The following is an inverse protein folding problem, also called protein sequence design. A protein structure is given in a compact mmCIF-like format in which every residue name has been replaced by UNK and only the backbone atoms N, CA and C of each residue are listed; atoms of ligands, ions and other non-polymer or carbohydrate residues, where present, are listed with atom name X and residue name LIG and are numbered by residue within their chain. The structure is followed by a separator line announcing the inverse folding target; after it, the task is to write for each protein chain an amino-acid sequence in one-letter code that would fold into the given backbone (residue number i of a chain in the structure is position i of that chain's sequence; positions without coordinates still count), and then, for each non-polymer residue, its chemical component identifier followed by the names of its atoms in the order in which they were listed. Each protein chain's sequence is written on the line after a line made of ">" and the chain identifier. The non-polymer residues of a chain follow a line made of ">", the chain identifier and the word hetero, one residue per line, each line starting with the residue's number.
data_IF_611385408369
#
_entry.id   IF_611385408369
#
_cell.length_a   1.000
_cell.length_b   1.000
_cell.length_c   1.000
_cell.angle_alpha   90.00
_cell.angle_beta   90.00
_cell.angle_gamma   90.00
#
_symmetry.space_group_name_H-M   'P 1'
#
loop_
_entity.id
_entity.type
_entity.pdbx_description
1 polymer ?
#
# COMPACT_ATOMS: atom_id res chain seq x y z
N UNK A 1 -23.19 23.42 4.70
CA UNK A 1 -21.82 22.59 5.71
C UNK A 1 -21.06 22.64 3.73
N UNK A 2 -19.82 23.10 3.87
CA UNK A 2 -19.11 22.82 2.25
C UNK A 2 -18.16 21.25 2.84
N UNK A 3 -18.99 20.85 1.82
CA UNK A 3 -18.65 19.25 2.09
C UNK A 3 -16.86 19.25 2.09
N UNK A 4 -16.26 18.78 2.83
CA UNK A 4 -14.27 19.08 2.75
C UNK A 4 -14.13 17.94 1.87
N UNK A 5 -13.43 18.10 0.62
CA UNK A 5 -13.18 17.48 -0.50
C UNK A 5 -11.55 17.08 0.02
N UNK A 6 -11.48 15.67 0.19
CA UNK A 6 -10.34 15.22 0.22
C UNK A 6 -10.11 14.45 -1.16
N UNK A 7 -9.15 14.10 -1.89
CA UNK A 7 -8.58 13.62 -2.81
C UNK A 7 -7.34 12.24 -2.45
N UNK A 8 -8.10 11.16 -3.14
CA UNK A 8 -7.04 9.81 -3.03
C UNK A 8 -6.82 9.31 -4.59
N UNK A 9 -5.73 9.37 -4.78
CA UNK A 9 -4.86 8.98 -5.77
C UNK A 9 -3.91 7.91 -5.45
N UNK A 10 -3.31 7.15 -6.71
CA UNK A 10 -2.19 6.53 -6.85
C UNK A 10 -0.87 7.20 -6.09
N UNK A 11 -1.43 8.59 -6.51
CA UNK A 11 0.24 9.77 -6.47
C UNK A 11 -0.26 10.58 -5.44
N UNK A 12 -1.61 10.93 -5.13
CA UNK A 12 -1.97 12.05 -4.14
C UNK A 12 -2.77 11.79 -3.57
N UNK A 13 -2.74 11.91 -2.07
CA UNK A 13 -3.49 12.30 -1.06
C UNK A 13 -3.51 13.21 -0.42
N UNK A 14 -5.09 13.62 0.12
CA UNK A 14 -4.67 15.51 0.51
C UNK A 14 -6.01 15.48 1.20
N UNK A 15 -6.16 15.91 2.46
CA UNK A 15 -7.24 16.80 3.19
C UNK A 15 -7.52 15.23 3.86
N UNK A 16 -8.90 15.65 5.05
CA UNK A 16 -8.85 14.98 6.15
C UNK A 16 -10.03 13.70 5.58
N UNK A 17 -9.15 12.09 5.30
CA UNK A 17 -9.58 11.40 4.46
C UNK A 17 -10.57 10.21 5.31
N UNK A 18 -11.95 10.54 4.95
CA UNK A 18 -13.13 10.10 5.23
C UNK A 18 -13.14 8.07 4.66
N UNK A 19 -12.56 7.31 5.14
CA UNK A 19 -12.48 5.83 5.15
C UNK A 19 -13.40 5.31 4.95
N UNK A 20 -14.79 5.69 5.83
CA UNK A 20 -16.30 4.92 4.87
C UNK A 20 -16.74 5.50 3.73
N UNK A 21 -16.49 7.06 3.62
CA UNK A 21 -17.09 7.54 1.91
C UNK A 21 -16.05 6.76 1.25
N UNK A 22 -14.83 6.43 1.13
CA UNK A 22 -13.56 5.62 0.68
C UNK A 22 -14.08 4.35 0.02
N UNK A 23 -14.38 4.05 1.29
CA UNK A 23 -15.40 2.26 0.92
C UNK A 23 -16.37 2.45 -0.50
N UNK A 24 -17.44 3.58 -0.11
CA UNK A 24 -18.30 3.81 -1.26
C UNK A 24 -17.54 4.21 -2.18
N UNK A 25 -16.92 5.01 -2.67
CA UNK A 25 -16.31 5.80 -3.77
C UNK A 25 -15.89 4.95 -4.37
N UNK A 26 -15.07 3.81 -3.82
CA UNK A 26 -14.13 2.87 -4.18
C UNK A 26 -14.89 1.60 -4.63
N UNK A 27 -16.50 0.94 -4.14
CA UNK A 27 -17.29 0.12 -4.09
C UNK A 27 -16.28 -1.02 -3.73
N UNK A 28 -15.81 -0.61 -2.39
CA UNK A 28 -14.97 -2.22 -1.56
C UNK A 28 -15.57 -2.53 -0.10
N UNK A 29 -15.42 -3.36 0.46
CA UNK A 29 -16.28 -4.09 1.58
C UNK A 29 -15.24 -3.67 3.04
N UNK A 30 -16.11 -3.30 3.85
CA UNK A 30 -15.51 -2.94 5.19
C UNK A 30 -15.22 -4.54 5.79
N UNK A 31 -13.75 -4.19 6.61
CA UNK A 31 -13.42 -5.96 7.45
C UNK A 31 -14.49 -6.28 8.97
N UNK A 32 -15.73 -6.27 8.91
CA UNK A 32 -16.41 -6.57 9.94
C UNK A 32 -16.81 -7.80 10.23
N UNK A 33 -17.56 -7.82 11.41
CA UNK A 33 -18.47 -8.68 11.46
C UNK A 33 -17.75 -10.05 11.95
N UNK A 34 -18.43 -11.72 11.47
CA UNK A 34 -17.62 -12.58 10.99
C UNK A 34 -16.49 -12.87 10.53
N UNK A 35 -16.76 -11.74 8.97
CA UNK A 35 -15.39 -12.08 8.44
C UNK A 35 -13.85 -11.60 9.25
N UNK A 36 -13.92 -10.57 9.51
CA UNK A 36 -13.02 -9.76 10.63
C UNK A 36 -12.82 -10.58 11.55
N UNK A 37 -13.25 -11.72 12.43
CA UNK A 37 -13.16 -12.58 13.75
C UNK A 37 -12.22 -13.58 12.95
N UNK A 38 -12.90 -14.38 11.37
CA UNK A 38 -12.60 -14.96 10.84
C UNK A 38 -10.77 -15.09 10.88
N UNK A 39 -10.73 -13.91 10.14
CA UNK A 39 -9.27 -12.96 9.87
C UNK A 39 -8.44 -13.11 10.90
N UNK A 40 -9.01 -12.57 11.87
CA UNK A 40 -7.91 -11.76 13.37
C UNK A 40 -7.77 -13.01 13.74
N UNK A 41 -8.08 -15.01 14.11
CA UNK A 41 -8.12 -15.61 14.00
C UNK A 41 -6.76 -16.36 13.64
N UNK A 42 -6.82 -16.36 11.87
CA UNK A 42 -5.61 -16.58 11.53
C UNK A 42 -4.44 -15.61 11.84
N UNK A 43 -4.85 -14.37 11.82
CA UNK A 43 -3.55 -13.35 12.57
C UNK A 43 -2.89 -13.80 13.71
N UNK A 44 -3.98 -14.09 14.50
CA UNK A 44 -3.26 -14.37 15.80
C UNK A 44 -2.61 -13.21 16.59
N UNK A 45 -1.33 -12.92 16.96
CA UNK A 45 -1.03 -11.39 17.90
C UNK A 45 -1.04 -10.31 16.80
N UNK A 46 -1.36 -10.48 15.23
CA UNK A 46 -1.45 -9.45 13.92
C UNK A 46 -2.84 -8.95 14.19
N UNK A 47 -3.96 -9.83 14.96
CA UNK A 47 -5.08 -9.42 15.22
C UNK A 47 -5.29 -7.85 15.47
N UNK A 48 -4.06 -6.98 16.01
CA UNK A 48 -4.75 -5.76 16.07
C UNK A 48 -4.74 -4.67 15.40
N UNK A 49 -4.08 -5.32 13.69
CA UNK A 49 -4.40 -4.52 12.73
C UNK A 49 -5.74 -4.99 12.12
N UNK A 50 -6.24 -6.06 12.14
CA UNK A 50 -7.81 -5.68 11.84
C UNK A 50 -8.75 -5.45 13.19
N UNK A 51 -8.53 -5.07 14.17
CA UNK A 51 -9.13 -4.73 15.61
C UNK A 51 -9.27 -2.98 15.21
N UNK A 52 -8.21 -3.01 15.79
CA UNK A 52 -7.75 -1.51 15.39
C UNK A 52 -8.35 -0.79 13.97
N UNK A 53 -8.94 -1.70 12.57
CA UNK A 53 -9.34 -0.86 11.85
C UNK A 53 -7.64 -0.26 10.84
N UNK A 54 -6.52 -0.76 11.13
CA UNK A 54 -5.37 -0.57 10.60
C UNK A 54 -6.02 -0.48 8.99
N UNK A 55 -5.93 -1.87 8.71
CA UNK A 55 -6.73 -2.95 7.45
C UNK A 55 -8.03 -2.85 7.87
N UNK A 56 -8.62 -2.03 7.05
CA UNK A 56 -10.46 -1.32 7.16
C UNK A 56 -11.27 -2.09 6.49
N UNK A 57 -10.44 -1.91 5.14
CA UNK A 57 -11.54 -2.67 3.86
C UNK A 57 -10.60 -3.45 3.31
N UNK A 58 -11.89 -4.13 2.41
CA UNK A 58 -11.11 -5.48 1.71
C UNK A 58 -11.74 -5.63 0.01
N UNK A 59 -11.89 -6.32 -0.34
CA UNK A 59 -11.86 -7.42 -2.00
C UNK A 59 -12.02 -8.68 -1.95
N UNK A 60 -12.72 -9.25 -1.93
CA UNK A 60 -12.82 -10.57 -1.94
C UNK A 60 -12.39 -11.46 -1.03
N UNK A 61 -12.11 -11.13 0.25
CA UNK A 61 -11.56 -11.49 1.03
C UNK A 61 -12.04 -13.12 1.89
N UNK A 62 -13.17 -12.96 1.55
CA UNK A 62 -13.97 -14.21 1.92
C UNK A 62 -13.80 -15.49 1.09
N UNK A 63 -13.40 -14.84 -0.43
CA UNK A 63 -13.01 -16.30 -1.02
C UNK A 63 -11.54 -16.93 -0.82
N UNK A 64 -10.84 -15.98 -0.19
CA UNK A 64 -9.54 -16.43 -0.15
C UNK A 64 -9.28 -16.61 1.11
N UNK A 65 -10.48 -16.23 2.01
CA UNK A 65 -10.32 -17.33 3.34
C UNK A 65 -11.24 -18.69 3.21
N UNK A 66 -11.93 -19.01 2.33
CA UNK A 66 -12.43 -19.47 1.66
C UNK A 66 -12.07 -20.97 0.96
N UNK A 67 -11.18 -20.32 -0.08
CA UNK A 67 -10.05 -21.00 -0.90
C UNK A 67 -8.93 -21.65 0.25
N UNK A 68 -8.66 -20.71 0.94
CA UNK A 68 -7.44 -21.50 1.98
C UNK A 68 -8.32 -22.27 2.70
N UNK A 69 -9.51 -22.71 3.67
CA UNK A 69 -9.97 -23.65 4.59
C UNK A 69 -10.17 -24.62 3.54
N UNK A 70 -10.51 -24.74 2.63
CA UNK A 70 -10.63 -25.68 1.50
C UNK A 70 -9.29 -26.01 0.71
N UNK A 71 -8.15 -26.11 1.35
CA UNK A 71 -6.43 -26.19 0.94
C UNK A 71 -6.36 -25.82 -0.44
N UNK A 72 -7.33 -24.80 -1.23
CA UNK A 72 -6.73 -24.75 -2.43
C UNK A 72 -5.61 -23.54 -2.87
N UNK A 73 -5.15 -23.04 -1.57
CA UNK A 73 -4.14 -22.09 -1.43
C UNK A 73 -4.82 -20.81 -2.13
N UNK A 74 -3.42 -20.02 -2.13
CA UNK A 74 -3.38 -18.91 -2.45
C UNK A 74 -1.86 -18.28 -2.65
N UNK A 75 -1.75 -16.94 -3.46
CA UNK A 75 -0.45 -16.13 -2.92
C UNK A 75 -0.60 -14.76 -2.84
N UNK A 76 0.34 -14.10 -2.42
CA UNK A 76 0.88 -12.82 -1.91
C UNK A 76 1.04 -12.32 -3.11
N UNK A 77 1.03 -10.77 -3.12
CA UNK A 77 1.19 -9.90 -3.91
C UNK A 77 1.50 -8.33 -3.11
N UNK A 78 2.57 -7.67 -3.35
CA UNK A 78 2.30 -6.24 -2.30
C UNK A 78 3.97 -5.54 -3.55
N UNK A 79 4.00 -4.22 -3.36
CA UNK A 79 4.91 -3.85 -3.83
C UNK A 79 5.46 -2.64 -3.26
N UNK A 80 6.04 -1.68 -3.82
CA UNK A 80 7.05 -0.20 -3.86
C UNK A 80 7.64 0.39 -4.93
N UNK A 81 7.29 1.65 -4.79
CA UNK A 81 7.89 2.82 -6.26
C UNK A 81 8.82 3.34 -5.08
N UNK A 82 10.57 3.21 -5.89
CA UNK A 82 11.14 3.67 -4.89
C UNK A 82 12.04 5.27 -5.75
N UNK A 83 11.10 5.91 -4.84
CA UNK A 83 11.12 7.34 -5.26
C UNK A 83 12.21 8.06 -3.81
N UNK A 84 13.00 7.44 -2.62
CA UNK A 84 13.30 7.94 -1.20
C UNK A 84 13.38 7.02 -0.70
N UNK A 85 14.37 7.28 0.76
CA UNK A 85 14.22 6.41 1.43
C UNK A 85 13.10 5.85 1.91
N UNK A 86 12.80 4.55 2.75
CA UNK A 86 11.69 4.20 3.31
C UNK A 86 11.49 4.92 4.72
N UNK A 87 10.19 4.99 4.99
CA UNK A 87 9.98 5.15 6.40
C UNK A 87 8.69 4.10 6.97
N UNK A 88 8.35 4.88 8.36
CA UNK A 88 7.78 3.82 9.05
C UNK A 88 6.37 3.52 8.19
N UNK A 89 5.48 4.73 7.56
CA UNK A 89 4.43 4.53 7.04
C UNK A 89 4.53 3.18 5.55
N UNK A 90 5.24 3.06 5.30
CA UNK A 90 5.85 2.05 3.87
C UNK A 90 6.09 0.71 4.47
N UNK A 91 6.73 0.11 6.08
CA UNK A 91 6.99 -0.91 6.62
C UNK A 91 6.11 -1.65 6.87
N UNK A 92 4.54 -0.53 7.32
CA UNK A 92 3.72 -1.16 8.02
C UNK A 92 2.95 -2.44 6.79
N UNK A 93 3.18 -1.95 5.60
CA UNK A 93 2.58 -3.01 4.71
C UNK A 93 3.26 -3.99 4.42
N UNK A 94 4.50 -4.19 4.86
CA UNK A 94 5.58 -5.41 4.71
C UNK A 94 5.81 -6.51 5.60
N UNK A 95 5.67 -5.45 6.76
CA UNK A 95 4.92 -6.40 8.14
C UNK A 95 3.78 -7.37 8.42
N UNK A 96 2.92 -6.35 8.07
CA UNK A 96 1.63 -7.23 7.49
C UNK A 96 1.27 -8.08 6.49
N UNK A 97 2.59 -8.18 5.29
CA UNK A 97 2.18 -9.03 4.40
C UNK A 97 2.95 -10.02 5.03
N UNK A 98 4.28 -9.90 5.47
CA UNK A 98 5.05 -10.90 6.00
C UNK A 98 4.16 -11.75 7.15
N UNK A 99 3.04 -11.50 7.71
CA UNK A 99 2.48 -11.85 8.60
C UNK A 99 1.14 -12.75 8.07
N UNK A 100 0.47 -12.11 6.82
CA UNK A 100 -0.17 -12.94 6.14
C UNK A 100 0.82 -14.30 5.36
N UNK A 101 1.94 -13.89 5.09
CA UNK A 101 3.08 -14.99 4.20
C UNK A 101 3.03 -16.11 5.78
N UNK A 102 3.37 -15.57 6.65
CA UNK A 102 3.84 -16.87 8.07
C UNK A 102 2.70 -17.65 8.03
N UNK A 103 1.08 -17.25 7.86
CA UNK A 103 0.10 -17.70 8.46
C UNK A 103 -0.33 -18.80 7.19
N UNK A 104 -0.32 -18.45 6.05
CA UNK A 104 -0.94 -19.24 4.92
C UNK A 104 -0.10 -20.01 4.32
N UNK A 105 1.44 -19.93 4.47
CA UNK A 105 3.25 -20.64 4.24
C UNK A 105 2.82 -20.41 2.93
N UNK A 106 2.61 -19.56 2.44
CA UNK A 106 2.53 -19.49 1.15
C UNK A 106 3.43 -18.29 0.43
N UNK A 107 3.62 -18.26 -1.02
CA UNK A 107 4.87 -17.29 -1.99
C UNK A 107 4.28 -15.91 -1.93
N UNK A 108 4.91 -15.27 -1.96
CA UNK A 108 4.78 -13.85 -1.84
C UNK A 108 5.47 -13.09 -3.42
N UNK A 109 5.48 -12.44 -4.05
CA UNK A 109 5.75 -11.44 -4.88
C UNK A 109 5.97 -9.91 -4.16
N UNK A 110 6.81 -9.03 -4.96
CA UNK A 110 7.31 -7.92 -4.12
C UNK A 110 7.92 -6.89 -5.55
N UNK A 111 7.14 -6.37 -5.82
CA UNK A 111 7.04 -5.86 -7.30
C UNK A 111 8.07 -4.42 -6.67
N UNK A 112 8.96 -4.06 -7.40
CA UNK A 112 10.16 -2.78 -6.99
C UNK A 112 9.63 -2.02 -8.47
N UNK A 113 9.14 -0.94 -8.55
CA UNK A 113 8.44 -0.06 -9.95
C UNK A 113 9.46 0.88 -10.18
N UNK A 114 10.69 0.67 -10.65
CA UNK A 114 11.67 1.64 -10.85
C UNK A 114 11.51 2.22 -12.09
N UNK A 115 10.72 1.84 -12.89
CA UNK A 115 9.66 2.05 -14.06
C UNK A 115 9.23 3.29 -13.90
N UNK A 116 8.34 2.78 -13.00
CA UNK A 116 7.09 3.63 -12.87
C UNK A 116 7.84 5.31 -12.26
N UNK A 117 8.55 5.27 -11.72
CA UNK A 117 9.24 5.85 -10.69
C UNK A 117 10.16 7.09 -11.64
N UNK A 118 11.01 6.59 -12.75
CA UNK A 118 11.28 6.88 -13.66
C UNK A 118 10.55 7.60 -14.51
N UNK A 119 8.89 7.13 -14.81
CA UNK A 119 8.17 8.00 -16.09
C UNK A 119 7.35 8.71 -15.23
N UNK A 120 7.33 8.87 -14.13
CA UNK A 120 6.45 10.00 -12.92
C UNK A 120 7.13 11.04 -13.27
N UNK A 121 7.29 12.34 -14.31
CA UNK A 121 7.50 13.05 -14.28
C UNK A 121 7.55 14.14 -13.18
N UNK A 122 6.51 14.18 -12.40
CA UNK A 122 6.28 15.02 -11.45
C UNK A 122 7.45 14.91 -10.06
N UNK A 123 7.99 13.59 -10.24
CA UNK A 123 9.09 13.29 -9.12
C UNK A 123 10.60 13.92 -9.41
N UNK A 124 10.84 13.92 -11.02
CA UNK A 124 12.01 14.27 -11.96
C UNK A 124 13.34 13.40 -11.06
N UNK A 125 12.54 12.02 -11.27
CA UNK A 125 13.73 10.91 -10.57
C UNK A 125 14.73 10.59 -12.31
N UNK A 126 16.22 10.92 -11.96
CA UNK A 126 16.85 9.81 -12.78
C UNK A 126 16.58 8.80 -13.12
N UNK A 127 16.83 7.70 -14.38
CA UNK A 127 16.83 6.95 -14.25
C UNK A 127 17.99 5.67 -13.29
N UNK A 128 19.18 6.55 -13.01
CA UNK A 128 19.82 6.08 -12.03
C UNK A 128 19.62 6.44 -10.77
N UNK A 129 18.82 7.55 -10.09
CA UNK A 129 18.04 7.81 -8.95
C UNK A 129 17.00 6.43 -8.35
N UNK A 130 16.45 5.97 -9.58
CA UNK A 130 15.58 4.98 -9.26
C UNK A 130 16.53 3.91 -8.87
N UNK A 131 16.64 3.66 -9.61
CA UNK A 131 17.76 2.40 -10.05
C UNK A 131 19.03 1.95 -8.29
N UNK A 132 18.94 3.57 -7.64
CA UNK A 132 19.78 3.28 -6.47
C UNK A 132 18.39 3.31 -5.70
N UNK A 133 17.93 3.71 -5.64
CA UNK A 133 16.64 3.20 -4.47
C UNK A 133 16.25 1.87 -4.74
N UNK A 134 15.64 1.45 -5.35
CA UNK A 134 15.14 0.23 -5.75
C UNK A 134 16.38 -0.72 -5.19
N UNK A 135 17.91 -0.57 -5.05
CA UNK A 135 18.54 -1.52 -4.61
C UNK A 135 18.54 -1.38 -3.09
N UNK A 136 18.56 -0.16 -2.83
CA UNK A 136 18.50 0.37 -1.01
C UNK A 136 17.17 -0.33 -0.37
N UNK A 137 16.06 0.10 -1.17
CA UNK A 137 14.71 -0.22 -0.98
C UNK A 137 14.50 -1.75 -0.69
N UNK A 138 15.13 -2.52 -1.51
CA UNK A 138 15.17 -4.08 -1.48
C UNK A 138 16.12 -4.60 -0.66
N UNK A 139 17.05 -3.91 0.12
CA UNK A 139 17.49 -3.91 0.97
C UNK A 139 17.11 -4.11 2.55
N UNK A 140 16.04 -2.82 2.66
CA UNK A 140 15.01 -3.00 4.02
C UNK A 140 13.73 -3.51 3.46
N UNK A 141 13.47 -3.83 2.29
CA UNK A 141 12.64 -5.07 2.44
C UNK A 141 12.50 -6.28 2.89
N UNK A 142 14.20 -7.11 2.42
CA UNK A 142 14.66 -8.15 3.14
C UNK A 142 14.91 -8.22 4.12
N UNK A 143 15.33 -6.75 4.84
CA UNK A 143 15.51 -6.90 6.74
C UNK A 143 13.90 -6.98 7.12
N UNK A 144 12.62 -7.00 6.66
CA UNK A 144 11.48 -7.26 7.35
C UNK A 144 11.66 -8.98 7.39
N UNK A 145 12.41 -10.01 7.16
CA UNK A 145 12.52 -11.34 7.43
C UNK A 145 10.98 -12.07 6.66
N UNK A 146 11.06 -11.53 5.61
CA UNK A 146 10.09 -12.78 4.70
C UNK A 146 10.65 -14.27 4.59
N UNK A 147 10.18 -14.99 4.50
CA UNK A 147 10.42 -16.69 3.92
C UNK A 147 11.39 -16.44 2.88
N UNK A 148 12.84 -16.67 2.70
CA UNK A 148 13.50 -16.58 0.88
C UNK A 148 13.24 -17.81 0.36
N UNK A 149 13.11 -18.49 0.75
CA UNK A 149 12.87 -19.50 -0.12
C UNK A 149 10.80 -19.69 -0.74
N UNK A 150 9.85 -18.35 -0.34
CA UNK A 150 8.95 -18.36 -0.66
C UNK A 150 8.50 -16.41 -1.47
N UNK A 151 9.52 -16.25 -1.27
CA UNK A 151 9.21 -14.80 -1.82
C UNK A 151 10.42 -14.28 -3.01
N UNK A 152 9.86 -13.70 -4.18
CA UNK A 152 10.40 -13.16 -4.85
C UNK A 152 10.45 -11.72 -5.83
N UNK A 153 11.23 -11.03 -4.92
CA UNK A 153 11.49 -9.58 -5.42
C UNK A 153 12.07 -9.71 -6.71
N UNK A 154 10.49 -8.58 -7.71
CA UNK A 154 11.05 -8.30 -9.15
C UNK A 154 10.97 -7.10 -8.87
N UNK A 155 12.75 -6.70 -9.94
CA UNK A 155 12.58 -5.09 -10.22
C UNK A 155 12.05 -5.00 -11.39
N UNK A 156 11.19 -3.97 -11.70
CA UNK A 156 10.27 -3.50 -13.05
C UNK A 156 11.35 -3.79 -14.00
N UNK A 157 12.49 -3.18 -14.28
CA UNK A 157 13.48 -2.76 -15.36
C UNK A 157 14.19 -4.33 -15.93
N UNK A 158 14.64 -5.07 -14.38
CA UNK A 158 15.35 -6.15 -14.89
C UNK A 158 14.39 -7.12 -15.36
N UNK A 159 13.06 -7.03 -14.63
CA UNK A 159 12.26 -8.71 -14.87
C UNK A 159 11.17 -8.74 -15.90
N UNK A 160 11.20 -7.52 -16.50
CA UNK A 160 10.83 -7.01 -17.77
C UNK A 160 11.00 -8.06 -18.94
N UNK A 161 12.31 -8.39 -19.35
CA UNK A 161 12.42 -8.98 -19.81
C UNK A 161 12.14 -10.18 -20.14
N UNK A 162 11.46 -11.16 -19.12
CA UNK A 162 11.25 -12.38 -18.97
C UNK A 162 9.23 -12.26 -19.03
N UNK A 163 9.33 -10.99 -18.87
CA UNK A 163 7.54 -10.47 -18.55
C UNK A 163 7.28 -10.32 -19.65
N UNK A 164 7.61 -9.50 -20.87
CA UNK A 164 6.91 -8.50 -21.54
C UNK A 164 6.35 -9.27 -22.85
N UNK A 165 5.92 -10.62 -22.92
CA UNK A 165 4.94 -11.44 -24.01
C UNK A 165 3.17 -11.28 -22.59
N UNK A 166 3.41 -11.40 -21.33
CA UNK A 166 2.52 -11.38 -20.55
C UNK A 166 2.19 -10.09 -20.34
N UNK A 167 2.64 -8.94 -20.08
CA UNK A 167 2.49 -7.49 -20.34
C UNK A 167 1.84 -7.05 -21.58
N UNK A 168 2.23 -7.74 -22.65
CA UNK A 168 1.44 -7.40 -23.58
C UNK A 168 0.54 -7.96 -23.68
N UNK A 169 -0.08 -9.68 -23.00
CA UNK A 169 -1.48 -10.30 -23.42
C UNK A 169 -2.22 -9.01 -22.36
N UNK A 170 -1.54 -8.36 -21.33
CA UNK A 170 -2.68 -7.78 -20.70
C UNK A 170 -3.07 -6.10 -21.14
N UNK A 171 -1.83 -5.69 -21.60
CA UNK A 171 -2.10 -4.31 -22.39
C UNK A 171 -3.21 -4.41 -23.28
N UNK A 172 -3.23 -5.28 -24.47
CA UNK A 172 -3.76 -5.62 -25.29
C UNK A 172 -5.59 -5.35 -25.22
N UNK A 173 -5.86 -5.88 -23.64
CA UNK A 173 -6.87 -5.58 -22.77
C UNK A 173 -7.19 -4.49 -22.13
N UNK A 174 -6.62 -3.45 -22.12
CA UNK A 174 -6.88 -2.18 -21.37
C UNK A 174 -6.51 -0.97 -22.65
N UNK A 175 -7.67 -0.71 -22.73
CA UNK A 175 -7.78 0.44 -23.64
C UNK A 175 -7.33 1.66 -22.96
N UNK A 176 -7.01 3.03 -23.65
CA UNK A 176 -6.54 3.70 -23.42
C UNK A 176 -7.66 5.08 -22.51
N UNK A 177 -8.82 4.49 -22.55
CA UNK A 177 -10.41 5.24 -22.45
C UNK A 177 -10.49 4.43 -20.97
N UNK A 178 -9.98 3.22 -20.47
CA UNK A 178 -10.31 3.08 -19.53
C UNK A 178 -9.15 3.48 -18.02
N UNK A 179 -8.07 3.50 -18.46
CA UNK A 179 -7.06 4.11 -18.13
C UNK A 179 -7.70 5.74 -17.89
N UNK A 180 -7.63 6.35 -18.44
CA UNK A 180 -8.22 7.81 -18.24
C UNK A 180 -9.15 7.97 -17.80
N UNK A 181 -10.15 7.24 -17.72
CA UNK A 181 -10.98 6.74 -16.62
C UNK A 181 -11.21 6.49 -14.92
N UNK A 182 -10.29 5.61 -14.69
CA UNK A 182 -9.73 5.23 -13.85
C UNK A 182 -7.68 5.71 -13.19
N UNK A 183 -7.07 6.26 -13.95
CA UNK A 183 -6.01 7.43 -13.28
C UNK A 183 -6.51 8.53 -13.79
N UNK A 184 -6.74 9.29 -14.77
CA UNK A 184 -7.23 10.62 -15.21
C UNK A 184 -5.94 11.13 -15.95
N UNK A 185 -5.52 10.11 -16.94
CA UNK A 185 -4.68 10.10 -17.55
C UNK A 185 -5.31 11.06 -19.31
N UNK A 186 -4.14 11.91 -19.66
CA UNK A 186 -4.40 12.75 -20.99
C UNK A 186 -3.75 12.35 -21.92
N UNK A 187 -3.95 13.07 -23.24
CA UNK A 187 -3.10 13.04 -24.43
C UNK A 187 -1.65 13.52 -23.76
N UNK A 188 -1.66 14.27 -22.72
CA UNK A 188 -0.14 15.09 -22.31
C UNK A 188 0.57 13.89 -21.41
N UNK A 189 0.54 13.22 -21.05
CA UNK A 189 0.76 11.64 -20.62
C UNK A 189 1.68 10.81 -21.09
N UNK A 190 2.71 10.90 -20.68
CA UNK A 190 3.70 10.16 -21.44
C UNK A 190 3.70 8.40 -21.81
N UNK A 191 3.35 8.28 -22.72
CA UNK A 191 3.55 6.80 -23.58
C UNK A 191 3.47 5.53 -22.54
N UNK A 192 4.50 5.42 -21.63
CA UNK A 192 5.15 4.47 -20.78
C UNK A 192 4.27 4.58 -19.82
N UNK A 193 3.98 6.24 -18.70
CA UNK A 193 3.37 5.65 -17.74
C UNK A 193 1.79 5.15 -18.17
N UNK A 194 1.39 5.86 -19.25
CA UNK A 194 0.43 5.15 -19.59
C UNK A 194 -0.04 3.93 -20.09
N UNK A 195 0.89 3.37 -19.91
CA UNK A 195 1.67 1.77 -20.41
C UNK A 195 1.32 1.07 -19.29
N UNK A 196 2.26 1.97 -18.14
CA UNK A 196 2.59 0.80 -17.13
C UNK A 196 1.90 0.61 -16.06
N UNK A 197 0.29 0.77 -15.85
CA UNK A 197 -1.08 0.01 -15.30
C UNK A 197 -0.67 -1.45 -15.80
N UNK A 198 -0.38 -1.77 -17.06
CA UNK A 198 -0.20 -3.38 -17.35
C UNK A 198 0.89 -3.99 -17.06
N UNK A 199 2.53 -3.42 -16.33
CA UNK A 199 3.17 -3.91 -15.76
C UNK A 199 2.98 -4.06 -14.14
N UNK A 200 1.76 -2.79 -13.68
CA UNK A 200 1.74 -3.23 -12.34
C UNK A 200 0.70 -4.54 -11.51
N UNK A 201 0.21 -4.99 -12.69
CA UNK A 201 -0.95 -5.92 -12.67
C UNK A 201 -0.30 -7.46 -12.46
N UNK A 202 0.71 -7.06 -13.38
CA UNK A 202 1.38 -8.47 -13.71
C UNK A 202 1.70 -9.56 -12.51
N UNK A 203 1.92 -9.04 -11.61
CA UNK A 203 2.27 -10.14 -9.98
C UNK A 203 0.91 -10.96 -9.93
N UNK A 204 0.15 -10.55 -9.82
CA UNK A 204 -1.24 -10.66 -9.67
C UNK A 204 -1.79 -12.30 -10.44
N UNK A 205 -1.02 -11.96 -11.71
CA UNK A 205 -1.12 -13.03 -12.85
C UNK A 205 0.32 -14.51 -12.95
N UNK A 206 1.02 -14.12 -11.85
CA UNK A 206 1.78 -14.88 -12.24
C UNK A 206 1.74 -16.38 -11.81
N UNK A 207 0.17 -16.69 -11.10
CA UNK A 207 0.19 -18.04 -10.75
C UNK A 207 -1.23 -18.16 -10.71
N UNK A 208 -1.71 -19.48 -10.79
CA UNK A 208 -3.23 -19.77 -11.14
C UNK A 208 -4.02 -20.27 -9.68
N UNK A 209 -3.64 -19.53 -9.18
CA UNK A 209 -4.58 -18.96 -7.59
C UNK A 209 -4.47 -18.08 -7.27
N UNK A 210 -5.55 -17.78 -6.16
CA UNK A 210 -5.95 -16.62 -5.88
C UNK A 210 -5.21 -15.57 -5.14
N UNK A 211 -5.01 -14.36 -6.00
CA UNK A 211 -3.85 -13.41 -5.53
C UNK A 211 -4.56 -12.71 -4.55
N UNK A 212 -4.10 -12.23 -3.09
CA UNK A 212 -4.23 -11.56 -2.36
C UNK A 212 -3.16 -10.60 -2.32
N UNK A 213 -3.57 -9.07 -1.78
CA UNK A 213 -3.06 -8.13 -2.10
C UNK A 213 -3.42 -6.96 -0.79
N UNK A 214 -2.12 -6.79 -0.19
CA UNK A 214 -1.70 -6.08 0.99
C UNK A 214 -1.31 -4.64 0.76
N UNK A 215 -2.28 -3.65 0.73
CA UNK A 215 -1.36 -2.42 0.06
C UNK A 215 -2.67 -1.36 0.80
N UNK A 216 -1.99 -0.25 1.12
CA UNK A 216 -2.52 1.02 1.09
C UNK A 216 -3.58 1.23 -0.10
N UNK A 217 -4.90 2.23 0.45
CA UNK A 217 -6.56 2.28 -0.24
C UNK A 217 -6.23 2.59 -1.67
N UNK A 218 -5.03 3.48 -1.78
CA UNK A 218 -4.46 4.57 -3.03
C UNK A 218 -4.23 3.59 -4.46
N UNK A 219 -3.80 2.13 -4.01
CA UNK A 219 -3.87 1.66 -5.05
C UNK A 219 -5.01 0.69 -5.47
N UNK A 220 -6.07 0.57 -4.98
CA UNK A 220 -6.97 -0.60 -5.68
C UNK A 220 -7.47 -0.11 -7.14
N UNK A 221 -7.11 1.55 -7.85
CA UNK A 221 -7.84 1.61 -8.97
C UNK A 221 -6.73 0.43 -9.97
N UNK A 222 -5.19 0.21 -9.94
CA UNK A 222 -4.85 -0.86 -10.03
C UNK A 222 -5.46 -2.15 -10.19
N UNK A 223 -6.05 -2.35 -9.28
CA UNK A 223 -6.59 -4.01 -8.61
C UNK A 223 -7.78 -4.00 -9.42
N UNK A 224 -8.62 -2.78 -9.74
CA UNK A 224 -10.01 -2.80 -10.57
C UNK A 224 -9.73 -2.88 -12.23
N UNK A 225 -8.91 -2.61 -12.47
CA UNK A 225 -8.13 -3.37 -14.01
C UNK A 225 -7.49 -4.41 -14.27
N UNK A 226 -7.29 -5.07 -13.02
CA UNK A 226 -6.62 -6.29 -13.12
C UNK A 226 -7.95 -7.47 -13.11
N UNK A 227 -8.98 -6.97 -12.08
CA UNK A 227 -10.14 -7.87 -12.48
C UNK A 227 -11.39 -7.95 -13.31
N UNK A 228 -11.39 -6.44 -13.82
CA UNK A 228 -11.68 -6.65 -15.11
C UNK A 228 -11.48 -7.46 -16.70
N UNK A 229 -10.12 -7.47 -16.44
CA UNK A 229 -9.53 -8.60 -17.52
C UNK A 229 -9.23 -10.04 -17.00
N UNK A 230 -8.41 -10.38 -15.76
CA UNK A 230 -8.44 -11.61 -15.27
C UNK A 230 -9.09 -13.13 -15.60
N UNK A 231 -10.44 -13.00 -15.71
CA UNK A 231 -11.17 -14.10 -15.99
C UNK A 231 -11.12 -14.49 -17.59
N UNK A 232 -10.97 -13.29 -18.39
CA UNK A 232 -10.95 -13.44 -19.30
C UNK A 232 -9.65 -13.99 -20.21
N UNK A 233 -9.04 -14.19 -19.15
CA UNK A 233 -7.07 -14.22 -19.12
C UNK A 233 -6.86 -15.69 -18.61
N UNK A 234 -8.02 -16.56 -18.22
CA UNK A 234 -8.40 -17.51 -17.18
C UNK A 234 -7.63 -17.56 -15.61
N UNK A 235 -7.12 -16.35 -15.41
CA UNK A 235 -6.77 -16.45 -14.25
C UNK A 235 -8.01 -15.83 -13.21
N UNK A 236 -7.94 -16.04 -11.77
CA UNK A 236 -8.69 -15.37 -10.79
C UNK A 236 -8.39 -13.90 -10.58
N UNK A 237 -9.89 -13.00 -10.34
CA UNK A 237 -9.88 -11.37 -9.91
C UNK A 237 -9.01 -11.33 -8.60
N UNK A 238 -7.77 -11.07 -8.17
CA UNK A 238 -7.07 -10.50 -7.54
C UNK A 238 -8.09 -9.92 -5.83
N UNK A 239 -7.95 -11.05 -4.66
CA UNK A 239 -8.38 -10.22 -3.95
C UNK A 239 -7.25 -8.80 -3.27
N UNK A 240 -8.10 -8.25 -2.01
CA UNK A 240 -7.08 -7.00 -1.65
C UNK A 240 -7.30 -6.99 -0.21
N UNK A 241 -6.39 -6.35 0.79
CA UNK A 241 -6.39 -5.66 1.98
C UNK A 241 -6.44 -4.71 1.79
N UNK A 242 -7.31 -3.64 2.52
CA UNK A 242 -6.37 -2.34 2.11
C UNK A 242 -5.98 -1.82 3.88
N UNK A 243 -5.18 -1.38 4.02
CA UNK A 243 -4.99 -0.25 4.99
C UNK A 243 -5.16 1.32 4.88
N UNK A 244 -5.28 1.96 6.02
CA UNK A 244 -5.83 3.71 6.36
C UNK A 244 -3.77 4.01 6.08
N UNK A 245 -4.16 5.36 5.89
CA UNK A 245 -2.78 6.05 5.69
C UNK A 245 -1.93 6.02 6.93
N UNK A 246 -0.97 5.72 7.34
CA UNK A 246 -0.08 6.52 8.47
C UNK A 246 0.10 7.98 8.66
N UNK A 247 -0.27 8.76 9.53
CA UNK A 247 -0.55 10.12 9.79
C UNK A 247 1.16 10.19 9.69
N UNK A 248 1.46 11.76 8.93
CA UNK A 248 2.41 12.36 9.17
C UNK A 248 2.53 12.67 10.75
N UNK A 249 4.14 13.06 11.19
CA UNK A 249 4.25 13.95 12.39
C UNK A 249 4.23 15.48 12.58
N UNK A 250 3.33 16.07 11.38
CA UNK A 250 2.62 16.98 11.73
C UNK A 250 1.58 17.08 11.69
N UNK A 251 0.47 15.86 11.84
CA UNK A 251 -0.58 15.91 12.23
C UNK A 251 -1.71 14.94 11.16
N UNK A 252 -3.19 14.78 11.58
CA UNK A 252 -3.61 13.29 11.21
C UNK A 252 -3.96 13.72 9.29
N UNK A 253 -3.87 15.35 9.07
CA UNK A 253 -4.31 15.60 7.46
C UNK A 253 -3.67 15.25 6.37
N UNK A 254 -2.27 14.73 6.70
CA UNK A 254 -1.38 14.61 5.77
C UNK A 254 -1.11 13.60 5.88
N UNK A 255 -0.63 12.78 4.88
CA UNK A 255 0.29 11.66 4.32
C UNK A 255 1.83 11.83 4.91
N UNK A 256 2.10 10.67 5.44
CA UNK A 256 3.50 10.65 5.69
C UNK A 256 4.40 10.54 4.59
N UNK A 257 5.12 11.43 4.23
CA UNK A 257 5.81 11.66 2.75
C UNK A 257 7.32 11.79 2.78
N UNK A 258 8.10 10.97 1.96
CA UNK A 258 9.68 10.89 2.09
C UNK A 258 10.24 12.56 1.48
N UNK A 259 9.39 13.23 0.31
CA UNK A 259 9.42 14.40 -0.09
C UNK A 259 9.70 15.54 1.01
N UNK A 260 9.02 15.14 2.61
CA UNK A 260 9.03 15.90 3.72
C UNK A 260 9.50 15.27 4.77
N UNK A 261 11.15 15.66 4.69
CA UNK A 261 11.70 15.00 5.83
C UNK A 261 11.49 15.00 7.29
N UNK A 262 11.21 16.42 7.47
CA UNK A 262 10.70 16.79 9.09
C UNK A 262 9.72 16.19 9.27
N UNK A 263 8.79 15.33 8.47
CA UNK A 263 7.25 14.79 8.68
C UNK A 263 7.30 13.37 8.84
N UNK A 264 8.86 12.79 8.87
CA UNK A 264 8.35 11.37 8.64
C UNK A 264 10.15 10.50 9.08
N UNK A 265 9.65 9.48 9.67
CA UNK A 265 10.68 9.06 10.74
C UNK A 265 11.24 7.72 9.25
N UNK A 266 12.36 7.67 8.82
CA UNK A 266 12.94 6.72 7.78
C UNK A 266 13.61 5.81 8.74
N UNK A 267 13.16 4.87 8.05
CA UNK A 267 13.78 3.53 8.64
C UNK A 267 15.57 3.59 9.19
N UNK A 268 16.65 4.57 8.20
CA UNK A 268 17.66 4.82 8.65
C UNK A 268 17.99 6.15 9.70
N UNK A 269 16.78 6.36 10.03
CA UNK A 269 17.24 7.57 11.46
C UNK A 269 17.83 6.69 12.75
N UNK A 270 18.76 7.26 13.44
CA UNK A 270 19.04 6.85 14.55
C UNK A 270 18.13 7.00 15.99
N UNK A 271 18.60 6.18 16.55
CA UNK A 271 17.97 6.83 18.20
C UNK A 271 17.71 8.49 18.64
N UNK A 272 18.45 9.21 18.06
CA UNK A 272 18.66 10.69 18.64
C UNK A 272 17.90 11.36 17.71
N UNK A 273 17.84 10.87 16.28
CA UNK A 273 17.21 11.33 15.16
C UNK A 273 15.66 11.60 15.49
N UNK A 274 15.20 10.04 15.49
CA UNK A 274 13.50 9.71 16.17
C UNK A 274 13.61 10.55 16.95
N UNK A 275 14.34 10.63 18.32
CA UNK A 275 13.43 11.20 19.54
C UNK A 275 13.32 12.47 18.93
N UNK A 276 14.31 13.27 18.24
CA UNK A 276 14.47 14.74 18.36
C UNK A 276 12.91 14.92 17.04
N UNK A 277 12.58 14.36 16.55
CA UNK A 277 11.63 14.13 15.38
C UNK A 277 10.08 14.13 16.36
N UNK A 278 10.17 13.16 17.36
CA UNK A 278 8.62 13.15 17.87
C UNK A 278 8.42 14.57 18.73
N UNK A 279 9.66 15.00 19.38
CA UNK A 279 9.65 15.91 20.52
C UNK A 279 9.37 16.91 19.78
N UNK A 280 10.22 17.38 18.59
CA UNK A 280 9.76 19.17 17.71
C UNK A 280 8.56 18.79 16.87
N UNK A 281 8.17 17.38 16.12
CA UNK A 281 7.48 17.49 15.23
C UNK A 281 5.85 16.99 15.21
N UNK A 282 6.28 16.00 16.25
CA UNK A 282 4.52 14.97 16.59
C UNK A 282 3.96 16.25 17.03
N UNK A 283 2.63 16.31 16.19
CA UNK A 283 1.20 16.73 16.40
C UNK A 283 0.85 16.45 18.12
N UNK A 284 0.79 17.19 18.97
CA UNK A 284 0.24 16.63 19.87
C UNK A 284 -0.96 17.41 20.39
N UNK A 285 -2.18 15.97 21.04
CA UNK A 285 -3.52 16.23 21.13
C UNK A 285 -3.43 16.62 22.95
N UNK A 286 -2.17 16.80 23.54
CA UNK A 286 -2.23 17.42 24.62
C UNK A 286 -2.79 19.60 25.34
N UNK A 287 -2.26 19.52 25.73
CA UNK A 287 -2.57 21.14 26.64
C UNK A 287 -1.18 21.70 26.67
N UNK A 288 -1.20 23.09 26.13
CA UNK A 288 0.09 23.71 25.97
C UNK A 288 0.61 23.88 27.26
N UNK A 289 0.09 23.62 28.71
CA UNK A 289 0.58 23.77 29.68
C UNK A 289 0.05 22.94 30.16
N UNK A 290 0.84 22.12 31.72
CA UNK A 290 0.82 21.08 32.45
C UNK A 290 -0.75 20.95 33.21
N UNK A 291 -0.46 22.35 33.85
CA UNK A 291 -1.99 22.88 34.70
C UNK A 291 -3.05 22.32 34.12
N UNK A 292 -3.29 23.28 32.63
CA UNK A 292 -4.37 22.91 31.92
C UNK A 292 -4.36 21.66 31.13
N UNK A 293 -3.22 20.42 31.16
CA UNK A 293 -3.54 18.97 30.62
C UNK A 293 -4.03 18.32 31.71
N UNK A 294 -3.49 18.52 32.98
CA UNK A 294 -4.52 18.16 34.23
C UNK A 294 -5.79 18.48 34.37
N UNK A 295 -6.67 19.55 34.04
CA UNK A 295 -7.64 20.12 33.86
C UNK A 295 -7.93 19.39 33.28
N UNK A 296 -8.02 19.68 31.91
CA UNK A 296 -9.26 18.91 30.73
C UNK A 296 -8.33 17.79 29.95
N UNK A 297 -7.45 17.33 30.27
CA UNK A 297 -7.22 16.22 29.62
C UNK A 297 -6.28 16.03 28.30
N UNK A 298 -6.10 15.24 27.64
CA UNK A 298 -5.77 15.31 25.85
C UNK A 298 -6.65 14.64 25.45
N UNK A 299 -6.32 14.64 23.89
CA UNK A 299 -7.65 14.69 23.33
C UNK A 299 -6.89 12.93 22.46
N UNK A 300 -6.55 12.19 22.50
CA UNK A 300 -6.32 11.17 21.34
C UNK A 300 -6.60 10.97 20.32
N UNK A 301 -7.88 11.37 19.65
CA UNK A 301 -7.94 11.07 18.77
C UNK A 301 -7.32 12.37 17.38
N UNK A 302 -6.72 13.26 18.01
CA UNK A 302 -5.55 14.08 17.03
C UNK A 302 -4.44 13.94 17.25
N UNK A 303 -3.99 13.16 18.65
CA UNK A 303 -2.23 13.02 19.09
C UNK A 303 -1.75 11.94 18.10
N UNK A 304 -0.54 12.14 17.49
CA UNK A 304 0.19 12.13 16.34
C UNK A 304 0.78 10.49 17.37
N UNK A 305 1.81 10.69 18.27
CA UNK A 305 2.31 9.92 18.88
C UNK A 305 1.57 8.99 19.62
N UNK A 306 -0.04 8.83 19.92
CA UNK A 306 -1.09 7.93 20.61
C UNK A 306 -1.52 7.24 19.05
N UNK A 307 -1.88 7.85 17.84
CA UNK A 307 -2.23 6.94 16.62
C UNK A 307 -1.01 6.38 16.05
N UNK A 308 0.42 6.29 16.74
CA UNK A 308 1.41 5.19 16.46
C UNK A 308 1.68 4.19 17.15
N UNK A 309 0.92 3.97 18.41
CA UNK A 309 0.59 3.05 19.72
C UNK A 309 -0.36 2.28 19.12
#
# INVERSE_FOLDING_TARGET
>A
MVEEKFVVTPWEVKGNVDYDRLISDFGTQPITGPLAKKLEGILGNAAYLVRRRIFFSHRDLDLVLNDYSKGKGLFLYTGRGPSGPMHIGHIIQFYFTKWLQDKFHTTVYIQITDDEKFLEEKRNLTYEDTQRWAADNILEIAAVGFDPDRTFILQDTEFIGQAYPMVLKIARRVNFSTVKAVFGFTGETNIGFAFYPSIQILPSLLEKRRCLIPSAIDQDPYWRIQRDIAESMGYYKAAAVHSKFLPALTGLQDKMSSSKQETTINLSDDDKTVRNKVYRYAFSGGQATKEEHRKKGGDPDVDVPFQWL
#
